data_IF_267574651025
#
_entry.id   IF_267574651025
#
_cell.length_a   1.000
_cell.length_b   1.000
_cell.length_c   1.000
_cell.angle_alpha   90.00
_cell.angle_beta   90.00
_cell.angle_gamma   90.00
#
_symmetry.space_group_name_H-M   'P 1'
#
loop_
_entity.id
_entity.type
_entity.pdbx_description
1 polymer ?
#
# COMPACT_ATOMS: atom_id res chain seq x y z
N UNK A 1 -22.38 -1.15 9.91
CA UNK A 1 -22.76 -2.45 9.83
C UNK A 1 -23.05 -2.75 8.48
N UNK A 2 -22.33 -3.80 8.03
CA UNK A 2 -21.89 -4.28 6.67
C UNK A 2 -23.46 -4.64 5.86
N UNK A 3 -23.41 -4.85 4.68
CA UNK A 3 -24.60 -5.20 3.84
C UNK A 3 -25.06 -6.63 4.43
N UNK A 4 -24.14 -7.55 4.49
CA UNK A 4 -24.35 -9.17 4.86
C UNK A 4 -23.45 -9.41 5.68
N UNK A 5 -24.06 -9.24 7.06
CA UNK A 5 -22.80 -9.47 8.25
C UNK A 5 -23.05 -11.12 8.12
N UNK A 6 -21.87 -11.77 8.64
CA UNK A 6 -20.19 -10.74 8.89
C UNK A 6 -19.54 -10.66 7.65
N UNK A 7 -20.34 -10.80 6.79
CA UNK A 7 -19.46 -10.74 5.35
C UNK A 7 -19.37 -8.99 5.27
N UNK A 8 -18.10 -8.74 4.62
CA UNK A 8 -17.97 -6.99 3.76
C UNK A 8 -17.17 -7.41 2.81
N UNK A 9 -17.49 -6.81 1.64
CA UNK A 9 -16.78 -6.56 0.36
C UNK A 9 -16.04 -5.32 0.55
N UNK A 10 -14.92 -5.16 -0.13
CA UNK A 10 -13.62 -3.53 0.25
C UNK A 10 -13.30 -4.19 -1.43
N UNK A 11 -13.46 -3.17 -2.09
CA UNK A 11 -12.76 -2.78 -3.09
C UNK A 11 -11.62 -1.90 -2.84
N UNK A 12 -10.21 -1.96 -3.47
CA UNK A 12 -9.71 -0.74 -3.53
C UNK A 12 -8.63 -0.36 -4.89
N UNK A 13 -8.68 0.54 -5.29
CA UNK A 13 -7.99 0.55 -6.44
C UNK A 13 -6.13 0.41 -6.45
N UNK A 14 -5.57 -0.32 -7.64
CA UNK A 14 -4.36 -1.32 -7.64
C UNK A 14 -3.53 -0.84 -8.13
N UNK A 15 -2.34 -0.75 -8.83
CA UNK A 15 -1.11 0.28 -9.22
C UNK A 15 -1.67 -0.10 -10.76
N UNK A 16 -1.02 0.60 -11.60
CA UNK A 16 -0.61 0.80 -12.93
C UNK A 16 0.39 -0.28 -12.98
N UNK A 17 0.92 -1.42 -13.69
CA UNK A 17 1.98 -1.56 -13.84
C UNK A 17 3.12 -1.70 -14.71
N UNK A 18 3.45 -0.49 -14.46
CA UNK A 18 4.28 -0.10 -15.96
C UNK A 18 6.18 0.75 -15.13
N UNK A 19 6.31 0.57 -14.55
CA UNK A 19 7.32 1.30 -13.40
C UNK A 19 7.25 0.38 -11.88
N UNK A 20 8.29 0.85 -11.35
CA UNK A 20 8.69 0.18 -9.94
C UNK A 20 7.73 1.01 -8.97
N UNK A 21 7.53 0.37 -7.89
CA UNK A 21 6.45 1.13 -6.64
C UNK A 21 7.61 1.84 -6.14
N UNK A 22 6.64 2.93 -5.67
CA UNK A 22 7.09 3.88 -5.10
C UNK A 22 6.45 4.66 -3.68
N UNK A 23 6.54 5.59 -3.15
CA UNK A 23 6.39 5.66 -1.44
C UNK A 23 4.86 6.16 -2.09
N UNK A 24 4.68 6.72 -2.94
CA UNK A 24 3.37 7.07 -3.45
C UNK A 24 2.09 5.93 -2.95
N UNK A 25 2.47 4.14 -3.44
CA UNK A 25 1.63 2.83 -3.34
C UNK A 25 2.27 2.97 -1.93
N UNK A 26 2.54 3.31 -1.22
CA UNK A 26 2.13 2.84 0.43
C UNK A 26 1.06 3.24 1.20
N UNK A 27 1.13 4.20 0.60
CA UNK A 27 -0.17 5.09 1.64
C UNK A 27 -1.57 4.52 1.53
N UNK A 28 -1.69 4.34 -0.03
CA UNK A 28 -3.20 3.39 -0.11
C UNK A 28 -2.64 1.66 0.79
N UNK A 29 -1.87 1.42 0.18
CA UNK A 29 -1.86 0.04 0.49
C UNK A 29 -1.15 -0.16 2.14
N UNK A 30 -0.83 0.41 2.95
CA UNK A 30 -0.82 0.35 4.15
C UNK A 30 -2.21 1.25 4.95
N UNK A 31 -2.70 1.86 4.46
CA UNK A 31 -4.08 2.59 4.89
C UNK A 31 -5.24 1.14 4.75
N UNK A 32 -5.29 1.11 3.86
CA UNK A 32 -6.57 -0.51 3.58
C UNK A 32 -5.90 -1.59 4.38
N UNK A 33 -4.71 -2.31 4.43
CA UNK A 33 -4.12 -2.91 5.22
C UNK A 33 -4.73 -3.23 6.28
N UNK A 34 -4.65 -2.02 7.06
CA UNK A 34 -4.68 -1.34 8.66
C UNK A 34 -6.49 -1.77 8.57
N UNK A 35 -6.90 -1.04 7.79
CA UNK A 35 -8.85 -1.39 8.03
C UNK A 35 -8.86 -3.03 7.49
N UNK A 36 -8.21 -3.77 6.94
CA UNK A 36 -8.47 -5.21 6.23
C UNK A 36 -7.74 -6.08 7.23
N UNK A 37 -7.09 -5.82 8.01
CA UNK A 37 -6.60 -6.11 9.56
C UNK A 37 -7.36 -5.96 10.60
N UNK A 38 -7.99 -4.99 10.96
CA UNK A 38 -8.75 -4.22 11.72
C UNK A 38 -10.18 -5.20 11.48
N UNK A 39 -10.81 -5.15 10.22
CA UNK A 39 -12.34 -5.89 9.71
C UNK A 39 -12.03 -7.20 10.92
N UNK A 40 -10.98 -7.98 10.07
CA UNK A 40 -10.72 -9.52 10.32
C UNK A 40 -10.71 -9.61 11.50
N UNK A 41 -9.30 -8.68 12.33
CA UNK A 41 -9.66 -8.69 14.43
C UNK A 41 -11.45 -8.64 14.93
N UNK A 42 -11.96 -8.44 13.83
CA UNK A 42 -13.30 -7.62 14.70
C UNK A 42 -14.31 -9.00 14.73
N UNK A 43 -13.81 -10.12 14.08
CA UNK A 43 -14.52 -11.29 13.60
C UNK A 43 -15.04 -11.47 11.89
N UNK A 44 -15.04 -10.02 11.07
CA UNK A 44 -15.56 -9.97 9.88
C UNK A 44 -14.89 -10.81 9.17
N UNK A 45 -16.02 -11.30 8.16
CA UNK A 45 -15.71 -12.19 6.92
C UNK A 45 -15.66 -11.07 5.68
N UNK A 46 -14.13 -10.29 5.68
CA UNK A 46 -13.27 -9.48 4.39
C UNK A 46 -13.22 -10.14 2.99
N UNK A 47 -14.00 -10.02 2.10
CA UNK A 47 -13.36 -10.39 0.54
C UNK A 47 -12.82 -9.19 -0.18
N UNK A 48 -11.89 -9.07 0.03
CA UNK A 48 -11.05 -7.80 -0.42
C UNK A 48 -10.40 -7.87 -2.05
N UNK A 49 -10.58 -7.04 -2.99
CA UNK A 49 -10.53 -7.52 -3.94
C UNK A 49 -9.90 -5.77 -4.19
N UNK A 50 -8.10 -6.20 -5.04
CA UNK A 50 -7.72 -5.21 -5.46
C UNK A 50 -7.44 -5.31 -6.90
N UNK A 51 -7.15 -4.87 -7.74
CA UNK A 51 -6.72 -5.30 -9.25
C UNK A 51 -5.30 -4.69 -9.35
N UNK A 52 -5.10 -4.91 -10.77
CA UNK A 52 -4.16 -4.77 -11.72
C UNK A 52 -4.20 -4.14 -12.45
N UNK A 53 -4.27 -2.89 -13.00
CA UNK A 53 -4.07 -2.22 -14.37
C UNK A 53 -2.84 -2.15 -15.18
N UNK A 54 -3.32 -3.49 -16.44
CA UNK A 54 -2.43 -3.55 -17.08
C UNK A 54 -2.93 -3.44 -18.69
N UNK A 55 -3.51 -2.45 -18.47
CA UNK A 55 -4.34 -1.80 -20.06
C UNK A 55 -5.16 -0.91 -19.56
N UNK A 56 -5.47 0.47 -21.18
CA UNK A 56 -6.16 1.21 -21.08
C UNK A 56 -6.01 2.04 -19.84
N UNK A 57 -4.45 2.52 -19.47
CA UNK A 57 -4.48 3.84 -18.62
C UNK A 57 -3.75 4.68 -19.69
N UNK A 58 -3.88 5.81 -20.23
CA UNK A 58 -3.17 6.46 -21.24
C UNK A 58 -2.39 7.70 -20.46
N UNK A 59 -1.25 8.07 -21.56
CA UNK A 59 -0.76 9.11 -20.38
C UNK A 59 -1.71 10.53 -20.22
N UNK A 60 -0.91 11.16 -19.15
CA UNK A 60 -1.52 12.28 -18.49
C UNK A 60 -2.78 11.88 -17.91
N UNK A 61 -3.70 11.03 -17.39
CA UNK A 61 -5.03 10.12 -17.47
C UNK A 61 -6.07 10.59 -18.14
N UNK A 62 -5.65 10.87 -19.20
CA UNK A 62 -6.62 11.31 -20.46
C UNK A 62 -7.06 10.04 -20.92
N UNK A 63 -7.88 10.39 -22.27
CA UNK A 63 -8.49 9.36 -23.08
C UNK A 63 -7.71 9.70 -24.37
N UNK A 64 -6.71 10.40 -24.15
CA UNK A 64 -6.04 10.28 -25.72
C UNK A 64 -4.84 10.04 -25.36
N UNK A 65 -3.65 9.75 -26.21
CA UNK A 65 -2.17 9.22 -25.66
C UNK A 65 -1.91 7.67 -26.07
N UNK A 66 -0.84 7.81 -25.73
CA UNK A 66 -0.26 6.36 -25.87
C UNK A 66 -0.37 5.44 -24.25
N UNK A 67 -0.86 4.28 -24.72
CA UNK A 67 -0.51 3.20 -23.19
C UNK A 67 0.45 3.56 -22.31
N UNK A 68 0.28 3.56 -20.95
CA UNK A 68 1.76 3.80 -20.34
C UNK A 68 2.42 2.46 -20.20
N UNK A 69 1.97 1.12 -20.51
CA UNK A 69 2.46 -0.21 -20.40
C UNK A 69 3.33 0.11 -21.90
N UNK A 70 2.62 -0.10 -22.99
CA UNK A 70 2.81 0.00 -24.69
C UNK A 70 3.65 0.52 -24.60
N UNK A 71 4.19 1.88 -24.05
CA UNK A 71 4.71 2.97 -24.37
C UNK A 71 5.95 2.82 -23.32
N UNK A 72 6.21 2.18 -22.58
CA UNK A 72 7.20 1.52 -21.28
C UNK A 72 7.82 0.05 -22.54
N UNK A 73 6.99 -0.57 -22.90
CA UNK A 73 7.42 -1.78 -23.71
C UNK A 73 7.99 -1.59 -24.96
N UNK A 74 7.35 -0.82 -25.73
CA UNK A 74 8.19 -0.16 -27.13
C UNK A 74 9.53 0.72 -26.30
N UNK A 75 9.76 0.98 -25.60
CA UNK A 75 11.12 1.92 -25.06
C UNK A 75 12.20 0.98 -24.57
N UNK A 76 11.52 -0.15 -24.13
CA UNK A 76 12.38 -1.39 -23.79
C UNK A 76 12.43 -2.40 -24.65
N UNK A 77 11.76 -2.39 -25.66
CA UNK A 77 12.10 -3.28 -26.57
C UNK A 77 11.38 -4.68 -26.19
N UNK A 78 10.62 -4.64 -25.07
CA UNK A 78 9.58 -5.64 -24.72
C UNK A 78 8.09 -5.99 -24.93
N UNK A 79 7.61 -6.73 -24.88
CA UNK A 79 5.90 -7.15 -25.03
C UNK A 79 5.48 -6.50 -23.97
N UNK A 80 3.81 -5.83 -24.17
CA UNK A 80 3.36 -5.18 -22.93
C UNK A 80 3.30 -6.35 -21.89
N UNK A 81 2.87 -7.07 -21.99
CA UNK A 81 2.30 -8.10 -20.98
C UNK A 81 4.01 -8.64 -20.35
N UNK A 82 4.73 -9.02 -20.96
CA UNK A 82 6.00 -8.93 -20.11
C UNK A 82 6.70 -7.73 -19.23
N UNK A 83 6.09 -6.27 -19.88
CA UNK A 83 6.40 -5.27 -18.66
C UNK A 83 5.46 -5.33 -17.88
N UNK A 84 3.99 -5.56 -17.85
CA UNK A 84 2.87 -5.88 -16.88
C UNK A 84 3.31 -6.74 -15.71
N UNK A 85 3.59 -8.01 -16.23
CA UNK A 85 4.68 -8.97 -15.33
C UNK A 85 5.43 -8.85 -14.77
N UNK A 86 6.29 -8.01 -15.27
CA UNK A 86 7.65 -7.82 -14.43
C UNK A 86 7.36 -6.53 -12.78
N UNK A 87 6.34 -5.70 -13.38
CA UNK A 87 6.31 -4.91 -12.82
C UNK A 87 5.12 -5.06 -11.58
N UNK A 88 4.45 -5.91 -11.98
CA UNK A 88 3.08 -6.59 -11.05
C UNK A 88 4.40 -7.54 -10.13
N UNK A 89 5.36 -8.58 -10.01
CA UNK A 89 6.33 -9.26 -9.54
C UNK A 89 6.70 -8.23 -8.67
N UNK A 90 7.35 -7.36 -9.19
CA UNK A 90 7.84 -6.14 -7.88
C UNK A 90 7.38 -5.58 -6.86
N UNK A 91 5.98 -5.11 -7.67
CA UNK A 91 4.99 -4.63 -6.30
C UNK A 91 4.71 -5.45 -5.56
N UNK A 92 4.47 -6.91 -6.07
CA UNK A 92 4.21 -7.77 -4.85
C UNK A 92 5.61 -8.22 -3.96
N UNK A 93 6.70 -8.38 -4.16
CA UNK A 93 7.48 -8.01 -3.37
C UNK A 93 7.64 -6.89 -2.50
N UNK A 94 7.42 -5.77 -3.38
CA UNK A 94 7.88 -4.49 -2.45
C UNK A 94 6.41 -4.89 -1.34
N UNK A 95 5.24 -5.11 -1.28
CA UNK A 95 4.27 -4.96 -0.80
C UNK A 95 4.69 -6.22 0.54
N UNK A 96 4.91 -7.41 0.31
CA UNK A 96 5.35 -8.69 1.47
C UNK A 96 6.87 -7.61 1.98
N UNK A 97 7.56 -6.78 1.59
CA UNK A 97 8.34 -6.49 2.72
C UNK A 97 8.02 -5.52 3.53
N UNK A 98 7.01 -4.63 2.69
CA UNK A 98 6.39 -3.66 3.85
C UNK A 98 5.25 -4.46 5.06
N UNK A 99 5.14 -5.57 4.54
CA UNK A 99 4.11 -6.61 5.58
C UNK A 99 2.51 -6.38 5.33
N UNK A 100 2.58 -6.09 4.12
CA UNK A 100 0.99 -5.80 3.30
C UNK A 100 0.84 -7.31 3.53
N UNK A 101 -0.62 -7.59 3.87
CA UNK A 101 -1.64 -8.43 3.29
C UNK A 101 -1.90 -8.84 1.50
N UNK A 102 -2.03 -10.04 1.11
CA UNK A 102 -2.40 -10.05 -0.32
C UNK A 102 -3.73 -9.99 -0.15
N UNK A 103 -4.77 -9.14 -0.95
CA UNK A 103 -5.95 -9.24 -1.55
C UNK A 103 -6.69 -10.66 -1.50
N UNK A 104 -7.98 -10.86 -1.43
CA UNK A 104 -8.36 -12.07 -1.59
C UNK A 104 -8.80 -12.70 -3.00
N UNK A 105 -8.60 -11.44 -3.86
CA UNK A 105 -8.65 -11.89 -5.36
C UNK A 105 -8.28 -10.59 -5.83
N UNK A 106 -7.12 -10.67 -6.85
CA UNK A 106 -6.09 -9.57 -7.80
C UNK A 106 -6.36 -9.67 -9.28
N UNK A 107 -7.73 -9.08 -9.53
CA UNK A 107 -8.12 -9.46 -11.12
C UNK A 107 -7.07 -8.20 -12.35
N UNK A 108 -6.81 -8.87 -12.77
CA UNK A 108 -5.86 -8.23 -14.26
C UNK A 108 -7.38 -8.01 -15.09
N UNK A 109 -7.11 -6.39 -15.64
CA UNK A 109 -8.21 -5.51 -16.03
C UNK A 109 -8.16 -6.36 -17.86
N UNK A 110 -6.99 -6.64 -18.25
CA UNK A 110 -6.70 -7.19 -19.68
C UNK A 110 -7.83 -9.03 -19.52
N UNK A 111 -7.83 -9.05 -18.17
CA UNK A 111 -8.41 -10.28 -17.96
C UNK A 111 -10.06 -10.40 -18.05
N UNK A 112 -10.67 -9.11 -18.26
CA UNK A 112 -11.88 -8.68 -18.03
C UNK A 112 -12.29 -8.15 -19.53
N UNK A 113 -11.91 -8.49 -20.23
CA UNK A 113 -12.44 -7.36 -21.49
C UNK A 113 -14.08 -7.97 -21.44
N UNK A 114 -14.42 -9.22 -21.36
CA UNK A 114 -15.61 -9.71 -21.84
C UNK A 114 -16.92 -9.00 -21.20
N UNK A 115 -16.69 -8.80 -19.72
CA UNK A 115 -17.17 -8.33 -18.46
C UNK A 115 -17.31 -6.50 -19.10
N UNK A 116 -16.30 -6.07 -19.23
CA UNK A 116 -15.79 -4.64 -19.43
C UNK A 116 -17.00 -4.11 -20.97
N UNK A 117 -16.70 -5.31 -21.57
CA UNK A 117 -17.94 -4.78 -23.28
C UNK A 117 -19.54 -5.66 -22.85
N UNK A 118 -19.59 -6.10 -22.01
CA UNK A 118 -21.13 -6.33 -21.87
C UNK A 118 -21.70 -5.47 -20.64
N UNK A 119 -20.69 -5.04 -19.89
CA UNK A 119 -20.68 -3.41 -18.56
C UNK A 119 -21.45 -2.38 -19.75
N UNK A 120 -20.34 -1.99 -20.57
CA UNK A 120 -20.63 -0.41 -21.54
C UNK A 120 -21.89 -0.82 -22.46
N UNK A 121 -22.30 -2.53 -22.89
CA UNK A 121 -23.57 -2.24 -23.57
C UNK A 121 -24.97 -1.85 -22.96
N UNK A 122 -24.80 -2.77 -21.57
CA UNK A 122 -25.39 -1.92 -20.73
C UNK A 122 -26.04 -0.62 -20.21
N UNK A 123 -24.75 0.12 -20.50
CA UNK A 123 -24.81 2.08 -20.46
C UNK A 123 -25.39 2.18 -21.38
N UNK A 124 -24.75 1.61 -22.40
CA UNK A 124 -25.45 1.99 -24.26
C UNK A 124 -27.01 2.12 -23.83
N UNK A 125 -27.52 0.77 -23.61
CA UNK A 125 -28.77 0.65 -23.52
C UNK A 125 -29.73 1.13 -22.41
N UNK A 126 -29.06 1.58 -21.59
CA UNK A 126 -29.69 2.92 -20.49
C UNK A 126 -29.83 4.53 -21.01
N UNK A 127 -28.98 4.39 -22.53
CA UNK A 127 -28.55 5.80 -23.06
C UNK A 127 -27.74 6.98 -22.53
N UNK A 128 -26.82 6.24 -21.50
CA UNK A 128 -25.87 7.49 -21.02
C UNK A 128 -24.67 7.04 -21.84
N UNK A 129 -24.51 6.31 -22.72
CA UNK A 129 -23.58 6.66 -23.82
C UNK A 129 -23.70 6.22 -24.99
N UNK A 130 -22.71 6.68 -25.80
CA UNK A 130 -22.69 7.14 -27.29
C UNK A 130 -21.53 6.81 -28.44
N UNK A 131 -21.54 5.96 -29.23
CA UNK A 131 -21.16 5.78 -30.20
C UNK A 131 -20.09 6.62 -31.23
N UNK A 132 -19.10 6.72 -30.71
CA UNK A 132 -18.28 7.64 -32.15
C UNK A 132 -16.93 7.79 -32.57
N UNK A 133 -17.08 7.02 -34.29
CA UNK A 133 -15.40 6.77 -34.99
C UNK A 133 -15.65 5.19 -34.58
N UNK A 134 -16.18 4.69 -33.73
CA UNK A 134 -15.52 2.59 -33.68
C UNK A 134 -15.06 2.83 -31.96
N UNK A 135 -15.10 4.14 -31.39
CA UNK A 135 -15.08 4.46 -29.49
C UNK A 135 -15.95 4.35 -28.90
N UNK A 136 -16.53 4.14 -27.62
CA UNK A 136 -17.48 4.52 -27.01
C UNK A 136 -17.65 5.53 -26.06
N UNK A 137 -17.82 6.50 -25.72
CA UNK A 137 -18.42 7.52 -24.85
C UNK A 137 -19.24 7.72 -24.03
N UNK A 138 -19.21 7.85 -22.43
CA UNK A 138 -19.74 8.04 -21.60
C UNK A 138 -20.55 9.94 -21.46
N UNK A 139 -21.87 10.01 -21.74
CA UNK A 139 -22.37 11.20 -21.87
C UNK A 139 -22.75 12.24 -20.43
N UNK A 140 -21.81 12.48 -20.21
CA UNK A 140 -22.01 13.42 -18.60
C UNK A 140 -22.69 14.39 -18.31
N UNK A 141 -22.66 15.08 -19.74
CA UNK A 141 -24.11 16.29 -19.71
C UNK A 141 -25.47 15.29 -19.77
N UNK A 142 -25.66 14.59 -20.24
CA UNK A 142 -26.80 13.65 -20.52
C UNK A 142 -27.11 12.97 -18.88
N UNK A 143 -26.31 12.20 -18.50
CA UNK A 143 -26.69 11.59 -17.18
C UNK A 143 -26.56 13.00 -15.60
N UNK A 144 -26.07 13.85 -16.11
CA UNK A 144 -26.24 15.28 -15.16
C UNK A 144 -27.71 15.84 -15.30
N UNK A 145 -28.13 15.59 -16.11
CA UNK A 145 -29.67 15.88 -16.13
C UNK A 145 -30.84 15.12 -15.40
N UNK A 146 -30.28 13.40 -15.17
CA UNK A 146 -31.23 12.56 -14.04
C UNK A 146 -31.02 12.25 -12.78
N UNK A 147 -29.02 12.81 -12.88
CA UNK A 147 -28.46 12.40 -11.26
C UNK A 147 -27.45 13.30 -11.12
N UNK A 148 -26.49 13.16 -10.04
CA UNK A 148 -25.68 14.40 -9.40
C UNK A 148 -24.19 13.99 -9.93
N UNK A 149 -23.73 13.93 -11.01
CA UNK A 149 -22.05 14.03 -11.36
C UNK A 149 -21.66 15.37 -10.64
N UNK A 150 -20.48 14.36 -9.76
CA UNK A 150 -19.45 15.07 -8.62
C UNK A 150 -19.84 15.35 -7.39
N UNK A 151 -20.91 14.83 -7.52
CA UNK A 151 -21.31 14.51 -6.10
C UNK A 151 -20.36 14.27 -5.10
N UNK A 152 -19.52 12.86 -4.93
CA UNK A 152 -17.79 12.71 -4.82
C UNK A 152 -17.44 13.64 -4.16
N UNK A 153 -16.91 14.13 -5.02
CA UNK A 153 -16.06 15.28 -5.49
C UNK A 153 -15.75 16.73 -4.89
N UNK A 154 -17.97 16.83 -4.81
CA UNK A 154 -17.77 18.21 -4.43
C UNK A 154 -17.58 19.07 -6.16
N UNK A 155 -17.44 18.67 -7.06
CA UNK A 155 -17.16 19.61 -8.58
C UNK A 155 -18.65 19.68 -9.32
N UNK A 156 -18.84 21.26 -9.61
CA UNK A 156 -19.69 21.45 -10.46
C UNK A 156 -19.52 21.43 -11.83
N UNK A 157 -21.28 20.83 -12.68
CA UNK A 157 -20.62 20.16 -14.25
C UNK A 157 -20.75 21.48 -14.55
N UNK A 158 -20.86 22.65 -14.77
CA UNK A 158 -20.78 23.59 -15.22
C UNK A 158 -19.77 24.46 -15.13
N UNK A 159 -19.06 24.26 -13.66
CA UNK A 159 -17.67 24.63 -13.44
C UNK A 159 -16.74 23.78 -14.37
N UNK A 160 -16.95 22.77 -14.47
CA UNK A 160 -15.87 21.97 -15.67
C UNK A 160 -16.20 22.02 -16.93
N UNK A 161 -17.46 22.00 -17.48
CA UNK A 161 -17.24 22.84 -19.04
C UNK A 161 -16.93 24.11 -18.92
N UNK A 162 -16.78 24.80 -18.06
CA UNK A 162 -16.17 26.22 -18.61
C UNK A 162 -14.55 25.93 -18.46
N UNK A 163 -14.07 25.32 -17.56
CA UNK A 163 -12.63 25.09 -17.62
C UNK A 163 -11.71 23.77 -18.19
N UNK A 164 -12.53 23.02 -18.65
CA UNK A 164 -11.87 21.87 -19.94
C UNK A 164 -12.07 22.22 -21.27
N UNK A 165 -10.85 23.10 -21.43
CA UNK A 165 -10.87 23.79 -22.93
C UNK A 165 -10.86 23.02 -23.65
N UNK A 166 -11.14 23.20 -25.29
CA UNK A 166 -11.15 21.93 -26.26
C UNK A 166 -9.86 21.89 -26.47
N UNK A 167 -9.02 20.81 -26.09
CA UNK A 167 -7.96 20.35 -26.52
C UNK A 167 -8.36 19.83 -28.48
N UNK A 168 -7.22 20.38 -29.09
CA UNK A 168 -7.27 19.80 -30.31
C UNK A 168 -7.15 17.96 -30.21
N UNK A 169 -7.92 17.21 -30.88
CA UNK A 169 -7.93 15.71 -30.95
C UNK A 169 -9.45 15.47 -30.02
N UNK A 170 -10.45 16.31 -29.71
CA UNK A 170 -11.60 16.03 -28.82
C UNK A 170 -12.88 15.95 -29.84
N UNK A 171 -12.59 15.63 -31.31
CA UNK A 171 -13.43 15.66 -32.43
C UNK A 171 -14.75 14.70 -31.95
N UNK A 172 -14.34 13.82 -31.21
CA UNK A 172 -15.39 12.42 -31.22
C UNK A 172 -15.59 12.48 -30.08
N UNK A 173 -15.78 13.30 -29.17
CA UNK A 173 -16.78 13.86 -27.69
C UNK A 173 -18.14 14.58 -28.20
N UNK A 174 -18.79 14.48 -27.83
CA UNK A 174 -19.89 15.62 -27.95
C UNK A 174 -20.06 16.64 -26.74
N UNK A 175 -18.97 16.31 -25.77
CA UNK A 175 -18.51 17.39 -24.78
C UNK A 175 -17.26 16.92 -24.44
N UNK A 176 -16.01 18.12 -23.89
CA UNK A 176 -15.59 18.10 -23.48
C UNK A 176 -15.34 17.06 -21.98
N UNK A 177 -16.16 16.98 -21.40
CA UNK A 177 -15.89 16.60 -19.90
C UNK A 177 -16.96 14.32 -20.05
N UNK A 178 -16.69 14.58 -21.56
CA UNK A 178 -17.28 13.21 -21.64
C UNK A 178 -16.13 12.34 -21.34
N UNK A 179 -16.14 10.82 -21.01
CA UNK A 179 -15.23 10.03 -20.74
C UNK A 179 -15.05 8.42 -21.56
N UNK A 180 -14.19 8.03 -22.18
CA UNK A 180 -13.99 6.77 -22.61
C UNK A 180 -14.37 5.78 -21.88
N UNK A 181 -15.41 4.63 -22.39
CA UNK A 181 -15.50 3.40 -22.09
C UNK A 181 -14.82 2.43 -22.89
N UNK A 182 -14.47 2.41 -24.24
CA UNK A 182 -14.29 2.10 -24.88
C UNK A 182 -13.30 2.96 -25.69
N UNK A 183 -12.32 2.71 -26.41
CA UNK A 183 -11.60 3.50 -26.96
C UNK A 183 -10.72 2.48 -28.56
N UNK A 184 -11.30 2.93 -29.34
CA UNK A 184 -10.53 2.10 -30.88
C UNK A 184 -8.81 2.54 -31.03
N UNK A 185 -8.51 1.08 -31.20
CA UNK A 185 -7.11 1.35 -31.36
C UNK A 185 -6.68 1.78 -32.64
N UNK A 186 -5.48 2.47 -32.56
CA UNK A 186 -4.41 2.55 -33.79
C UNK A 186 -4.00 1.46 -34.32
N UNK A 187 -3.58 1.60 -35.41
CA UNK A 187 -3.27 0.25 -36.09
C UNK A 187 -1.60 -0.18 -35.64
N UNK A 188 -1.33 0.88 -34.75
CA UNK A 188 0.20 0.66 -33.85
C UNK A 188 -0.21 -0.02 -32.10
N UNK A 189 -1.12 -0.27 -32.08
CA UNK A 189 -1.58 -0.38 -30.90
C UNK A 189 -1.63 -1.71 -30.42
N UNK A 190 -0.54 -2.18 -29.69
CA UNK A 190 -0.54 -3.99 -29.63
C UNK A 190 -1.45 -4.65 -28.71
N UNK A 191 -2.04 -3.93 -27.38
CA UNK A 191 -2.85 -4.15 -26.24
C UNK A 191 -4.79 -3.91 -26.71
N UNK A 192 -5.38 -5.03 -27.97
CA UNK A 192 -6.39 -4.56 -28.90
C UNK A 192 -6.82 -5.88 -28.63
N UNK A 193 -8.46 -6.03 -28.59
CA UNK A 193 -9.62 -6.96 -28.70
C UNK A 193 -10.38 -6.57 -29.55
N UNK A 194 -10.97 -7.22 -30.17
CA UNK A 194 -12.37 -7.01 -31.08
C UNK A 194 -13.52 -6.67 -30.34
N UNK A 195 -14.14 -5.93 -30.36
CA UNK A 195 -15.32 -5.38 -29.65
C UNK A 195 -16.78 -5.28 -30.68
N UNK A 196 -17.92 -4.93 -30.36
CA UNK A 196 -18.27 -4.82 -31.22
C UNK A 196 -18.84 -3.44 -31.79
N UNK A 197 -18.24 -2.58 -31.79
CA UNK A 197 -17.74 -1.20 -31.95
C UNK A 197 -16.56 -0.74 -32.95
N UNK A 198 -15.57 -1.62 -32.29
CA UNK A 198 -14.07 -1.46 -33.37
C UNK A 198 -13.02 -2.43 -32.51
N UNK A 199 -11.99 -3.36 -33.11
CA UNK A 199 -10.41 -3.54 -32.22
C UNK A 199 -10.77 -2.18 -31.58
N UNK A 200 -9.96 -2.71 -30.23
CA UNK A 200 -9.61 -1.14 -29.13
C UNK A 200 -9.16 -2.06 -27.50
N UNK A 201 -9.56 -1.02 -26.91
CA UNK A 201 -9.39 -1.45 -25.63
C UNK A 201 -10.25 -0.39 -24.15
N UNK A 202 -10.67 -1.50 -23.40
CA UNK A 202 -11.28 -0.27 -22.25
C UNK A 202 -10.57 1.31 -22.10
N UNK A 203 -11.63 1.46 -21.54
CA UNK A 203 -11.20 3.05 -21.00
C UNK A 203 -10.92 2.85 -19.42
N UNK A 204 -10.03 3.56 -18.58
CA UNK A 204 -9.25 3.41 -17.49
C UNK A 204 -10.61 3.09 -16.68
N UNK A 205 -11.54 3.76 -16.19
CA UNK A 205 -12.37 4.38 -15.19
C UNK A 205 -13.40 2.57 -15.17
N UNK A 206 -13.87 2.09 -16.43
CA UNK A 206 -14.48 0.76 -15.78
C UNK A 206 -13.70 -0.31 -15.69
N UNK A 207 -12.61 -0.51 -15.61
CA UNK A 207 -12.14 -1.67 -15.23
C UNK A 207 -13.21 -1.51 -13.14
N UNK A 208 -12.73 -1.10 -12.70
CA UNK A 208 -12.62 -0.86 -11.41
C UNK A 208 -14.35 -1.35 -11.15
N UNK A 209 -14.84 -0.31 -11.77
CA UNK A 209 -16.84 -0.62 -11.82
C UNK A 209 -17.41 -1.79 -11.99
N UNK A 210 -16.50 -2.75 -13.56
CA UNK A 210 -16.69 -3.50 -13.65
C UNK A 210 -16.48 -4.88 -12.64
N UNK A 211 -14.84 -4.74 -12.40
CA UNK A 211 -14.47 -6.12 -11.41
C UNK A 211 -15.24 -6.07 -10.20
N UNK A 212 -15.22 -4.68 -9.26
CA UNK A 212 -16.15 -4.74 -8.47
C UNK A 212 -17.04 -5.44 -7.96
N UNK A 213 -18.44 -4.78 -9.59
CA UNK A 213 -19.54 -5.93 -9.78
C UNK A 213 -19.64 -7.08 -9.81
N UNK A 214 -18.57 -8.07 -10.51
CA UNK A 214 -18.01 -9.35 -10.84
C UNK A 214 -17.89 -9.81 -9.37
N UNK A 215 -17.14 -9.05 -8.62
CA UNK A 215 -16.68 -10.10 -7.57
C UNK A 215 -17.41 -9.96 -5.98
N UNK A 216 -18.11 -8.43 -6.10
CA UNK A 216 -18.66 -8.05 -4.57
C UNK A 216 -20.17 -8.23 -5.20
N UNK A 217 -20.48 -8.11 -5.68
CA UNK A 217 -22.15 -7.73 -6.95
C UNK A 217 -22.22 -6.34 -7.08
N UNK A 218 -23.41 -6.13 -6.87
CA UNK A 218 -24.14 -5.16 -7.28
C UNK A 218 -23.87 -4.11 -6.57
N UNK A 219 -24.01 -4.37 -4.91
CA UNK A 219 -23.36 -3.26 -3.98
C UNK A 219 -22.82 -3.87 -3.33
N UNK A 220 -21.46 -3.03 -2.86
CA UNK A 220 -20.69 -3.74 -1.50
C UNK A 220 -20.70 -2.48 -1.22
N UNK A 221 -19.66 -2.61 0.53
CA UNK A 221 -19.55 -2.28 1.56
C UNK A 221 -18.72 -0.92 1.36
N UNK A 222 -17.46 -1.33 0.85
CA UNK A 222 -16.20 -0.14 0.84
C UNK A 222 -15.61 0.06 -0.60
N UNK A 223 -15.28 0.72 -0.76
CA UNK A 223 -14.20 1.32 -2.10
C UNK A 223 -13.58 2.59 -1.76
N UNK A 224 -12.12 1.91 -1.84
CA UNK A 224 -10.87 3.25 -1.67
C UNK A 224 -9.98 3.02 -2.48
N UNK A 225 -8.92 4.11 -2.55
CA UNK A 225 -8.16 4.58 -3.10
C UNK A 225 -7.47 5.86 -2.98
N UNK A 226 -6.26 6.37 -3.69
CA UNK A 226 -6.05 7.91 -3.18
C UNK A 226 -6.98 9.01 -2.96
N UNK A 227 -6.48 10.04 -2.87
CA UNK A 227 -7.41 11.75 -2.75
C UNK A 227 -7.51 11.95 -4.62
N UNK A 228 -6.50 11.59 -5.16
CA UNK A 228 -6.17 12.20 -6.67
C UNK A 228 -7.16 10.67 -7.21
N UNK A 229 -7.63 9.50 -6.96
CA UNK A 229 -8.31 8.87 -7.58
C UNK A 229 -10.10 9.51 -7.94
N UNK A 230 -10.08 10.05 -6.09
CA UNK A 230 -11.71 11.24 -6.13
C UNK A 230 -12.06 11.33 -7.58
N UNK A 231 -10.90 12.23 -8.42
CA UNK A 231 -12.00 12.93 -9.46
C UNK A 231 -10.93 12.98 -10.41
N UNK A 232 -10.89 12.42 -11.80
CA UNK A 232 -12.04 11.85 -12.07
C UNK A 232 -12.72 10.69 -11.57
N UNK A 233 -11.59 9.48 -11.59
CA UNK A 233 -11.53 8.30 -11.78
C UNK A 233 -13.05 7.65 -10.66
N UNK A 234 -13.13 7.93 -9.45
CA UNK A 234 -13.70 7.18 -8.60
C UNK A 234 -15.58 7.97 -8.98
N UNK A 235 -15.44 9.39 -9.65
CA UNK A 235 -16.71 10.40 -9.87
C UNK A 235 -17.32 9.64 -10.89
N UNK A 236 -16.41 9.39 -12.15
CA UNK A 236 -16.63 8.34 -13.33
C UNK A 236 -17.32 6.65 -12.98
N UNK A 237 -16.92 6.23 -11.65
CA UNK A 237 -17.06 4.79 -11.56
C UNK A 237 -18.76 4.99 -10.86
N UNK A 238 -19.06 6.30 -9.68
CA UNK A 238 -20.07 5.98 -9.87
C UNK A 238 -21.37 6.43 -10.96
N UNK A 239 -20.78 7.12 -11.59
CA UNK A 239 -21.84 7.45 -13.02
C UNK A 239 -22.17 6.04 -13.69
N UNK A 240 -20.54 5.42 -14.11
CA UNK A 240 -20.85 4.16 -14.85
C UNK A 240 -21.74 2.95 -13.87
N UNK A 241 -21.88 3.30 -12.54
CA UNK A 241 -23.11 1.59 -12.02
C UNK A 241 -23.76 2.23 -11.95
N UNK A 242 -24.11 4.06 -11.65
CA UNK A 242 -25.76 4.40 -11.39
C UNK A 242 -26.49 3.96 -13.05
N UNK A 243 -25.46 4.34 -13.83
CA UNK A 243 -25.66 4.33 -15.76
C UNK A 243 -26.40 2.66 -15.71
N UNK A 244 -25.60 1.64 -15.09
CA UNK A 244 -25.67 0.11 -15.57
C UNK A 244 -27.06 -0.15 -14.54
N UNK A 245 -26.79 -0.05 -13.05
CA UNK A 245 -27.82 -0.64 -12.42
C UNK A 245 -28.86 0.17 -11.83
N UNK A 246 -28.92 1.29 -12.46
CA UNK A 246 -29.65 2.91 -11.40
C UNK A 246 -29.63 3.09 -10.11
N UNK A 247 -28.63 2.30 -9.37
CA UNK A 247 -28.38 3.27 -8.08
C UNK A 247 -27.06 2.93 -8.00
N UNK A 248 -26.42 3.47 -6.90
CA UNK A 248 -25.03 3.44 -7.08
C UNK A 248 -24.65 2.04 -5.90
N UNK A 249 -23.58 1.72 -6.24
CA UNK A 249 -23.33 0.55 -5.96
C UNK A 249 -22.59 0.26 -4.78
N UNK A 250 -21.78 1.19 -3.84
CA UNK A 250 -20.51 2.16 -3.15
C UNK A 250 -21.14 2.63 -2.31
N UNK A 251 -21.06 1.67 -1.03
CA UNK A 251 -22.07 2.13 0.55
C UNK A 251 -20.82 3.40 0.99
N UNK A 252 -19.39 2.99 1.34
CA UNK A 252 -18.70 3.66 2.17
C UNK A 252 -17.45 4.09 1.32
N UNK A 253 -16.90 5.59 0.64
CA UNK A 253 -16.12 5.87 -0.55
C UNK A 253 -14.73 6.01 1.00
N UNK A 254 -13.70 5.36 0.56
CA UNK A 254 -12.36 6.01 1.37
C UNK A 254 -11.55 6.47 0.35
N UNK A 255 -11.06 7.63 1.12
CA UNK A 255 -9.44 8.29 0.26
C UNK A 255 -8.36 8.68 1.20
N UNK A 256 -7.27 8.05 1.13
CA UNK A 256 -6.02 8.48 1.94
C UNK A 256 -5.17 9.98 1.20
N UNK A 257 -4.78 10.68 1.85
CA UNK A 257 -4.26 11.82 1.60
C UNK A 257 -2.65 11.33 0.80
N UNK A 258 -2.78 12.22 -0.29
CA UNK A 258 -0.89 11.62 -0.68
C UNK A 258 0.34 11.80 0.14
N UNK A 259 1.41 11.56 -0.39
CA UNK A 259 2.47 11.68 0.13
C UNK A 259 3.61 13.42 -0.46
N UNK A 260 4.15 13.95 0.09
CA UNK A 260 4.61 15.03 -0.19
C UNK A 260 6.32 14.60 0.09
N UNK A 261 7.05 15.23 -1.02
CA UNK A 261 8.73 14.90 -0.42
C UNK A 261 9.69 16.34 -0.32
N UNK A 262 9.63 16.95 0.79
CA UNK A 262 10.39 18.16 1.39
C UNK A 262 9.18 19.14 0.77
N UNK A 263 7.60 19.00 1.10
CA UNK A 263 6.71 19.78 1.06
C UNK A 263 6.38 19.51 -0.72
N UNK A 264 6.93 18.89 -1.47
CA UNK A 264 6.77 19.21 -2.86
C UNK A 264 6.00 17.81 -3.26
N UNK A 265 4.98 18.05 -4.22
CA UNK A 265 4.76 16.54 -4.65
C UNK A 265 5.50 15.77 -5.54
N UNK A 266 5.71 14.67 -5.27
CA UNK A 266 6.57 13.63 -5.97
C UNK A 266 6.59 13.55 -7.39
N UNK A 267 7.29 13.76 -8.61
CA UNK A 267 7.29 13.80 -9.71
C UNK A 267 8.71 13.59 -10.10
N UNK A 268 8.59 12.64 -11.05
CA UNK A 268 9.86 12.22 -12.06
C UNK A 268 10.99 13.22 -12.91
N UNK A 269 9.83 14.18 -13.60
CA UNK A 269 10.22 15.80 -14.18
C UNK A 269 11.02 16.64 -12.72
N UNK A 270 10.59 16.68 -11.65
CA UNK A 270 10.85 16.98 -10.59
C UNK A 270 12.02 16.53 -9.94
N UNK A 271 12.94 15.51 -10.10
CA UNK A 271 14.00 14.69 -9.58
C UNK A 271 14.00 14.09 -8.33
N UNK A 272 12.42 14.39 -7.74
CA UNK A 272 12.10 13.59 -6.66
C UNK A 272 11.61 11.98 -6.40
N UNK A 273 11.42 11.78 -7.33
CA UNK A 273 11.16 10.71 -7.51
C UNK A 273 11.46 9.21 -6.78
N UNK A 274 11.27 9.03 -5.99
CA UNK A 274 12.33 7.61 -5.02
C UNK A 274 11.12 5.69 -4.74
N UNK A 275 11.85 5.56 -5.82
CA UNK A 275 11.41 3.95 -5.80
C UNK A 275 11.67 3.23 -4.20
N UNK A 276 10.25 2.30 -3.99
CA UNK A 276 11.09 1.57 -2.93
C UNK A 276 12.26 0.67 -2.58
N UNK A 277 12.33 0.24 -3.76
CA UNK A 277 13.87 -0.79 -3.72
C UNK A 277 15.13 0.56 -3.55
N UNK A 278 14.63 1.80 -3.86
CA UNK A 278 16.06 3.05 -3.39
C UNK A 278 15.84 2.78 -1.96
N UNK A 279 14.51 3.30 -1.62
CA UNK A 279 14.64 3.36 0.21
C UNK A 279 15.00 2.34 0.76
N UNK A 280 15.21 0.68 0.03
CA UNK A 280 15.24 -0.18 1.30
C UNK A 280 16.74 0.05 0.79
N UNK A 281 17.80 0.23 -0.10
CA UNK A 281 19.39 0.14 -0.66
C UNK A 281 19.77 1.61 -0.01
N UNK A 282 19.08 2.67 0.15
CA UNK A 282 19.47 4.10 0.61
C UNK A 282 20.39 4.49 -1.01
N UNK A 283 19.98 3.72 -2.71
CA UNK A 283 20.77 4.04 -3.63
C UNK A 283 20.12 5.55 -4.17
N UNK A 284 19.14 6.40 -3.88
CA UNK A 284 18.47 7.45 -4.24
C UNK A 284 19.59 8.66 -3.91
N UNK A 285 20.06 9.69 -4.92
CA UNK A 285 20.59 10.84 -4.23
C UNK A 285 19.89 11.79 -2.91
N UNK A 286 18.71 12.03 -2.69
CA UNK A 286 17.86 12.56 -1.99
C UNK A 286 18.33 11.50 -0.13
N UNK A 287 18.25 10.64 -0.63
CA UNK A 287 18.27 9.46 0.85
C UNK A 287 20.08 9.53 1.19
N UNK A 288 20.07 9.95 2.62
CA UNK A 288 21.17 9.81 3.45
C UNK A 288 22.08 8.63 3.96
N UNK A 289 20.71 7.52 3.84
CA UNK A 289 20.78 6.14 4.64
C UNK A 289 19.48 5.50 3.71
N UNK A 290 20.45 3.93 3.86
CA UNK A 290 19.22 2.68 3.51
C UNK A 290 17.88 2.72 4.85
N UNK A 291 16.63 2.62 4.97
CA UNK A 291 15.32 2.63 5.41
C UNK A 291 14.97 1.02 5.51
N UNK A 292 14.60 0.99 6.49
CA UNK A 292 13.96 -0.70 6.67
C UNK A 292 12.33 -0.46 6.04
N UNK A 293 12.02 -2.02 5.43
CA UNK A 293 10.11 -1.67 5.00
C UNK A 293 9.53 -1.17 6.34
N UNK A 294 10.03 -1.71 7.49
CA UNK A 294 9.20 -1.07 8.93
C UNK A 294 9.62 -0.10 9.14
N UNK A 295 10.50 0.13 9.07
CA UNK A 295 10.41 1.66 9.36
C UNK A 295 9.71 2.82 8.18
N UNK A 296 9.58 2.63 6.45
CA UNK A 296 8.74 2.99 6.20
C UNK A 296 7.22 3.11 6.46
N UNK A 297 6.86 1.58 6.97
CA UNK A 297 5.72 1.05 7.40
C UNK A 297 5.13 1.55 8.68
N UNK A 298 6.19 1.98 9.65
CA UNK A 298 6.09 3.01 11.03
C UNK A 298 5.83 4.46 10.74
N UNK A 299 6.54 5.17 9.54
CA UNK A 299 6.44 6.16 9.46
C UNK A 299 5.02 6.71 8.60
N UNK A 300 4.54 5.92 7.76
CA UNK A 300 3.26 6.17 7.43
C UNK A 300 1.99 5.98 8.12
N UNK A 301 2.17 4.74 9.38
CA UNK A 301 1.39 4.90 10.55
C UNK A 301 0.95 5.90 11.53
N UNK A 302 2.27 6.55 11.52
CA UNK A 302 2.67 7.96 12.43
C UNK A 302 1.86 9.26 11.93
N UNK A 303 0.64 9.06 11.04
CA UNK A 303 0.00 10.26 10.40
C UNK A 303 -1.50 9.61 9.94
N UNK A 304 -2.40 10.63 10.51
CA UNK A 304 -3.64 9.85 9.92
C UNK A 304 -3.68 9.92 8.17
N UNK A 305 -4.74 8.75 7.99
CA UNK A 305 -4.43 8.52 6.91
C UNK A 305 -5.13 9.17 5.89
N UNK A 306 -6.13 10.77 6.42
CA UNK A 306 -6.41 11.60 5.66
C UNK A 306 -5.91 12.45 5.62
N UNK A 307 -4.41 12.66 6.85
CA UNK A 307 -3.28 13.70 6.87
C UNK A 307 -2.20 14.15 5.31
N UNK A 308 -1.97 14.67 5.07
CA UNK A 308 -0.51 14.57 4.31
C UNK A 308 0.18 13.97 4.69
N UNK A 309 1.42 13.34 4.06
CA UNK A 309 2.49 12.90 4.99
C UNK A 309 3.98 13.39 4.06
N UNK A 310 4.70 14.24 4.69
CA UNK A 310 5.68 14.82 4.35
C UNK A 310 7.19 14.27 4.72
N UNK A 311 7.70 13.41 3.63
CA UNK A 311 8.93 13.01 3.63
C UNK A 311 10.14 13.83 3.57
N UNK A 312 10.42 13.50 4.46
CA UNK A 312 12.38 13.91 4.87
C UNK A 312 13.41 13.10 5.65
N UNK A 313 14.54 12.76 5.35
CA UNK A 313 15.23 11.74 6.29
C UNK A 313 15.40 11.83 7.39
N UNK A 314 14.78 13.42 7.72
CA UNK A 314 14.83 13.42 9.62
C UNK A 314 13.61 12.88 10.02
N UNK A 315 12.81 13.26 9.41
CA UNK A 315 11.27 12.45 9.74
C UNK A 315 11.30 10.67 9.20
N UNK A 316 12.24 10.39 8.39
CA UNK A 316 12.35 9.02 8.70
C UNK A 316 12.98 8.62 9.72
N UNK A 317 14.30 9.45 9.92
CA UNK A 317 15.19 9.12 11.15
C UNK A 317 14.39 8.75 12.23
N UNK A 318 13.33 10.00 12.43
CA UNK A 318 12.74 9.88 13.85
C UNK A 318 11.87 8.77 13.87
N UNK A 319 11.44 8.32 12.59
CA UNK A 319 10.14 7.28 12.70
C UNK A 319 11.23 6.26 12.91
N UNK A 320 12.51 5.76 12.35
CA UNK A 320 13.08 4.70 12.80
C UNK A 320 13.50 4.58 14.68
N UNK A 321 14.10 5.78 14.91
CA UNK A 321 13.97 5.42 16.29
C UNK A 321 13.03 5.07 16.98
N UNK A 322 11.83 5.62 16.40
CA UNK A 322 10.30 5.66 17.08
C UNK A 322 10.05 4.19 16.88
N UNK A 323 10.17 3.40 15.95
CA UNK A 323 10.11 1.90 15.62
C UNK A 323 10.93 1.35 16.45
N UNK A 324 12.09 1.60 16.89
CA UNK A 324 13.66 0.68 17.42
C UNK A 324 12.93 0.64 18.96
N UNK A 325 12.39 1.67 19.62
CA UNK A 325 11.84 1.74 20.64
C UNK A 325 10.72 1.33 21.32
N UNK A 326 9.78 0.93 19.77
CA UNK A 326 8.73 0.43 20.69
C UNK A 326 8.95 -1.46 20.57
N UNK A 327 9.94 -1.62 19.62
CA UNK A 327 10.02 -2.91 19.10
C UNK A 327 10.77 -3.07 21.18
N UNK A 328 11.49 -2.71 20.85
CA UNK A 328 12.70 -2.66 22.47
C UNK A 328 11.57 -2.65 23.88
N UNK A 329 10.41 -1.87 24.22
CA UNK A 329 9.36 -2.13 24.52
C UNK A 329 8.50 -3.19 24.65
N UNK A 330 8.37 -4.19 23.56
CA UNK A 330 7.62 -5.25 23.23
C UNK A 330 8.62 -6.32 23.95
N UNK A 331 9.98 -6.51 23.26
CA UNK A 331 11.04 -6.84 23.66
C UNK A 331 11.14 -7.53 25.07
N UNK A 332 11.25 -6.06 25.85
CA UNK A 332 11.25 -6.43 27.41
C UNK A 332 10.34 -6.68 28.05
N UNK A 333 8.86 -6.21 27.68
CA UNK A 333 7.65 -6.82 27.81
C UNK A 333 7.75 -8.60 27.85
N UNK A 334 8.25 -9.22 26.90
CA UNK A 334 8.43 -11.01 26.69
C UNK A 334 9.21 -11.22 27.92
N UNK A 335 10.12 -10.75 28.66
CA UNK A 335 11.20 -10.95 29.75
C UNK A 335 10.45 -10.64 31.35
N UNK A 336 9.47 -9.78 31.34
CA UNK A 336 9.12 -9.27 32.82
C UNK A 336 9.13 -10.21 33.64
N UNK A 337 9.02 -10.08 34.77
CA UNK A 337 8.93 -11.34 35.68
C UNK A 337 7.87 -10.73 36.48
N UNK A 338 6.37 -11.63 36.80
CA UNK A 338 5.57 -10.76 37.45
C UNK A 338 5.76 -10.60 38.81
N UNK A 339 5.12 -9.76 39.62
CA UNK A 339 5.03 -9.45 41.51
C UNK A 339 3.60 -10.43 41.83
N UNK A 340 3.23 -10.00 43.10
CA UNK A 340 2.39 -10.30 44.06
C UNK A 340 1.05 -9.53 43.49
N UNK A 341 1.52 -8.35 43.27
CA UNK A 341 0.50 -7.25 43.10
C UNK A 341 1.52 -5.47 42.00
N UNK A 342 0.20 -5.30 41.61
CA UNK A 342 0.78 -4.37 40.85
C UNK A 342 1.03 -2.57 41.30
N UNK A 343 1.54 -1.93 41.02
CA UNK A 343 2.06 -0.63 41.74
C UNK A 343 1.07 0.53 40.84
N UNK A 344 1.05 0.21 39.41
CA UNK A 344 0.80 0.87 38.43
C UNK A 344 -0.73 0.46 37.66
N UNK A 345 -1.58 1.02 37.03
CA UNK A 345 -2.87 0.70 36.35
C UNK A 345 -2.39 1.19 35.10
N UNK A 346 -2.35 -0.60 34.46
CA UNK A 346 -2.47 -0.78 32.86
C UNK A 346 -3.71 -1.02 32.15
N UNK A 347 -4.88 -0.93 33.27
CA UNK A 347 -6.21 -0.93 33.06
C UNK A 347 -6.69 0.31 32.01
N UNK A 348 -7.27 -0.21 30.93
CA UNK A 348 -8.11 0.83 29.67
C UNK A 348 -6.92 1.45 28.49
N UNK A 349 -5.97 1.10 28.49
CA UNK A 349 -4.92 1.02 27.35
C UNK A 349 -5.61 0.08 26.04
N UNK A 350 -5.85 -0.79 26.14
CA UNK A 350 -7.19 -1.71 25.01
C UNK A 350 -8.10 -1.02 24.79
N UNK A 351 -9.40 -0.31 25.70
CA UNK A 351 -10.01 0.30 25.55
C UNK A 351 -9.59 1.88 24.99
N UNK A 352 -8.40 2.79 25.05
CA UNK A 352 -8.44 3.71 24.31
C UNK A 352 -7.69 3.16 23.02
N UNK A 353 -6.95 2.13 22.67
CA UNK A 353 -6.84 1.69 21.26
C UNK A 353 -8.10 1.29 20.63
N UNK A 354 -8.93 0.65 21.22
CA UNK A 354 -10.28 0.72 20.09
C UNK A 354 -10.77 1.84 19.81
N UNK A 355 -10.93 2.73 21.01
CA UNK A 355 -11.65 4.31 20.76
C UNK A 355 -10.63 4.90 19.71
N UNK A 356 -9.39 4.94 19.63
CA UNK A 356 -9.01 5.40 18.46
C UNK A 356 -8.81 5.19 16.91
N UNK A 357 -8.49 3.18 17.21
CA UNK A 357 -9.01 2.91 15.82
C UNK A 357 -10.37 2.96 14.91
N UNK A 358 -11.37 2.68 15.94
CA UNK A 358 -13.31 3.23 15.66
C UNK A 358 -13.22 4.20 14.87
N UNK A 359 -12.34 5.38 15.91
CA UNK A 359 -12.18 7.09 15.43
C UNK A 359 -11.67 7.21 14.15
N UNK A 360 -12.39 6.20 12.71
CA UNK A 360 -12.00 6.72 11.96
C UNK A 360 -9.93 6.04 11.29
N UNK A 361 -9.70 4.94 12.06
CA UNK A 361 -8.86 4.50 11.41
C UNK A 361 -7.73 5.34 12.09
N UNK A 362 -7.67 6.06 13.37
CA UNK A 362 -6.35 6.66 13.88
C UNK A 362 -4.93 6.49 14.51
N UNK A 363 -4.98 5.57 13.39
CA UNK A 363 -3.13 4.87 13.80
C UNK A 363 -2.30 5.45 15.09
N UNK A 364 -1.98 7.02 14.29
CA UNK A 364 -1.37 7.85 15.68
C UNK A 364 -1.73 7.82 16.78
N UNK A 365 -2.56 7.89 17.57
CA UNK A 365 -3.45 7.98 18.76
C UNK A 365 -3.06 6.35 18.99
N UNK A 366 -3.32 5.55 18.87
CA UNK A 366 -3.09 3.92 18.81
C UNK A 366 -1.56 4.14 19.01
N UNK A 367 -0.57 4.08 18.19
CA UNK A 367 0.89 4.26 18.08
C UNK A 367 1.18 5.06 19.66
N UNK A 368 0.31 6.28 20.07
CA UNK A 368 0.78 7.15 21.74
C UNK A 368 0.66 5.89 22.45
N UNK A 369 -0.68 5.29 22.65
CA UNK A 369 -1.14 4.41 23.84
C UNK A 369 -0.67 3.80 24.42
N UNK A 370 -0.10 2.89 22.94
CA UNK A 370 1.25 1.93 23.04
C UNK A 370 2.83 2.28 23.37
N UNK A 371 3.18 3.56 23.35
CA UNK A 371 4.31 4.60 24.20
C UNK A 371 4.27 4.72 24.90
N UNK A 372 3.07 4.83 25.51
CA UNK A 372 2.45 5.18 27.22
C UNK A 372 2.57 3.53 28.05
N UNK A 373 2.17 2.55 27.07
CA UNK A 373 2.28 1.46 28.00
C UNK A 373 4.01 1.00 28.11
N UNK A 374 4.44 1.39 26.71
CA UNK A 374 5.74 1.22 26.51
C UNK A 374 6.96 1.81 27.86
N UNK A 375 6.26 3.20 28.20
CA UNK A 375 6.80 3.73 29.77
C UNK A 375 6.69 2.98 31.03
N UNK A 376 5.27 2.56 31.15
CA UNK A 376 5.26 1.62 32.11
C UNK A 376 6.56 -0.21 32.27
N UNK A 377 6.24 -0.81 30.74
CA UNK A 377 7.05 -1.50 30.62
C UNK A 377 8.60 -1.09 31.32
N UNK A 378 8.72 -0.12 30.92
CA UNK A 378 10.15 0.40 31.25
C UNK A 378 10.45 0.81 32.69
N UNK A 379 9.81 1.35 33.16
CA UNK A 379 9.38 0.88 34.42
C UNK A 379 9.54 -0.14 35.73
N UNK A 380 8.92 -1.21 35.11
CA UNK A 380 8.61 -2.28 35.78
C UNK A 380 10.38 -2.93 35.13
N UNK A 381 10.65 -2.90 34.01
CA UNK A 381 11.90 -3.52 33.85
C UNK A 381 13.36 -2.74 34.96
N UNK A 382 13.06 -1.75 34.95
CA UNK A 382 14.15 -1.20 35.78
C UNK A 382 14.24 -1.17 37.40
N UNK A 383 12.75 -2.03 37.87
CA UNK A 383 12.33 -2.24 38.58
C UNK A 383 11.75 -0.92 39.80
N UNK A 384 11.00 -0.03 39.16
CA UNK A 384 10.91 1.15 39.51
C UNK A 384 8.76 1.18 40.27
N UNK A 385 8.73 -0.09 39.07
CA UNK A 385 7.25 -0.34 39.41
C UNK A 385 7.12 -2.24 39.11
N UNK A 386 6.16 -2.47 39.46
CA UNK A 386 5.47 -3.86 39.31
C UNK A 386 4.56 -4.14 39.20
N UNK A 387 4.03 -5.26 38.19
CA UNK A 387 2.93 -6.09 37.49
C UNK A 387 2.83 -7.30 38.04
N UNK A 388 1.55 -7.17 38.37
CA UNK A 388 0.87 -8.78 38.18
C UNK A 388 1.40 -9.81 36.97
N UNK A 389 1.12 -11.07 36.76
CA UNK A 389 0.92 -11.93 35.91
C UNK A 389 0.02 -11.34 35.04
N UNK A 390 -1.08 -11.30 35.62
CA UNK A 390 -2.52 -10.95 34.65
C UNK A 390 -2.29 -9.39 34.22
N UNK A 391 -1.80 -8.79 34.61
CA UNK A 391 -1.47 -7.44 34.05
C UNK A 391 0.17 -7.67 32.79
N UNK A 392 0.42 -8.24 32.98
CA UNK A 392 1.44 -8.32 31.67
C UNK A 392 1.20 -8.93 30.90
N UNK A 393 0.50 -10.30 31.33
CA UNK A 393 -0.55 -10.65 29.99
C UNK A 393 -1.61 -9.71 28.98
N UNK A 394 -2.25 -8.93 29.89
CA UNK A 394 -3.01 -7.87 29.29
C UNK A 394 -2.30 -6.63 28.19
N UNK A 395 -1.06 -6.52 29.04
CA UNK A 395 -0.24 -5.74 28.24
C UNK A 395 0.41 -6.49 26.73
N UNK A 396 0.97 -7.97 27.04
CA UNK A 396 1.27 -9.25 26.01
C UNK A 396 -0.06 -9.09 25.09
N UNK A 397 -1.33 -9.41 25.41
CA UNK A 397 -2.25 -9.63 24.36
C UNK A 397 -2.58 -8.26 23.76
N UNK A 398 -2.43 -6.92 24.58
CA UNK A 398 -2.72 -5.75 23.76
C UNK A 398 -1.60 -5.02 22.69
N UNK A 399 -0.03 -5.45 23.11
CA UNK A 399 0.75 -5.76 21.72
C UNK A 399 0.48 -6.79 20.72
N UNK A 400 0.51 -8.00 20.79
CA UNK A 400 0.30 -8.58 19.72
C UNK A 400 -1.35 -8.19 18.99
N UNK A 401 -2.45 -7.83 19.75
CA UNK A 401 -4.15 -7.08 19.04
C UNK A 401 -3.06 -6.29 18.29
N UNK A 402 -2.74 -4.85 19.01
CA UNK A 402 -2.46 -3.83 18.01
C UNK A 402 -1.65 -3.31 17.10
N UNK A 403 0.04 -3.53 17.67
CA UNK A 403 1.17 -3.29 17.20
C UNK A 403 1.17 -4.70 16.05
N UNK A 404 1.09 -5.82 16.53
CA UNK A 404 1.79 -6.80 15.78
C UNK A 404 0.14 -7.51 14.15
N UNK A 405 -0.82 -7.32 15.02
CA UNK A 405 -2.54 -8.07 14.12
C UNK A 405 -2.68 -6.90 13.46
N UNK A 406 -2.90 -5.93 14.07
CA UNK A 406 -4.20 -4.80 13.63
C UNK A 406 -2.99 -3.49 12.52
N UNK A 407 -1.69 -3.43 13.06
CA UNK A 407 -1.12 -2.07 12.66
C UNK A 407 -0.40 -2.82 11.82
N UNK A 408 0.09 -4.41 11.52
CA UNK A 408 0.93 -5.14 11.20
C UNK A 408 2.78 -5.12 11.33
N UNK A 409 3.06 -4.30 12.08
CA UNK A 409 4.38 -4.07 12.96
C UNK A 409 5.13 -5.24 13.05
N UNK A 410 6.37 -5.86 11.98
CA UNK A 410 7.28 -6.91 12.49
C UNK A 410 8.20 -6.18 13.70
N UNK A 411 8.37 -7.31 14.74
CA UNK A 411 9.08 -7.26 15.77
C UNK A 411 10.48 -7.89 15.22
N UNK A 412 10.89 -8.38 14.56
CA UNK A 412 11.83 -9.78 14.01
C UNK A 412 11.97 -8.88 12.88
N UNK A 413 13.52 -9.12 12.72
CA UNK A 413 14.27 -8.84 11.45
C UNK A 413 14.00 -10.03 10.67
N UNK A 414 13.04 -10.00 9.81
CA UNK A 414 13.05 -11.07 8.80
C UNK A 414 14.07 -10.99 7.52
N UNK A 415 14.72 -11.31 7.74
CA UNK A 415 16.00 -11.14 6.61
C UNK A 415 15.22 -11.74 5.40
N UNK A 416 15.11 -11.34 4.45
CA UNK A 416 14.06 -11.85 3.27
C UNK A 416 13.86 -12.94 3.59
N UNK A 417 12.81 -13.48 2.57
CA UNK A 417 12.14 -15.30 2.29
C UNK A 417 13.05 -16.89 2.51
N UNK A 418 14.25 -15.88 2.94
CA UNK A 418 15.11 -17.37 3.01
C UNK A 418 15.33 -17.57 4.57
N UNK A 419 14.55 -17.88 5.06
CA UNK A 419 14.93 -18.98 6.37
C UNK A 419 15.20 -20.06 6.40
N UNK A 420 15.25 -20.63 4.93
CA UNK A 420 16.00 -21.72 4.45
C UNK A 420 17.44 -21.26 4.38
N UNK A 421 17.66 -20.09 3.89
CA UNK A 421 19.09 -19.41 3.72
C UNK A 421 19.58 -18.55 4.95
N UNK A 422 18.86 -18.36 6.39
CA UNK A 422 19.48 -17.98 7.54
C UNK A 422 20.49 -19.16 7.85
N UNK A 423 19.97 -20.08 8.36
CA UNK A 423 20.22 -21.36 8.92
C UNK A 423 22.28 -21.92 8.09
N UNK A 424 22.60 -21.68 7.04
CA UNK A 424 23.87 -21.81 6.26
C UNK A 424 24.73 -20.51 6.76
N UNK A 425 23.65 -19.34 6.54
CA UNK A 425 24.39 -18.08 6.53
C UNK A 425 24.61 -17.69 8.25
N UNK A 426 24.32 -17.97 9.26
CA UNK A 426 24.64 -18.26 10.60
C UNK A 426 25.63 -19.23 10.93
N UNK A 427 25.46 -20.30 10.46
CA UNK A 427 26.30 -21.49 10.32
C UNK A 427 27.97 -20.85 9.87
N UNK A 428 27.89 -20.06 8.53
CA UNK A 428 29.15 -19.50 7.97
C UNK A 428 29.18 -18.36 8.82
N UNK A 429 29.13 -17.64 9.42
CA UNK A 429 29.20 -16.40 10.23
C UNK A 429 30.01 -17.16 11.43
N UNK A 430 29.46 -18.44 12.20
CA UNK A 430 29.67 -18.77 13.27
C UNK A 430 31.11 -20.07 13.18
N UNK A 431 31.22 -20.28 11.54
CA UNK A 431 32.63 -21.07 11.06
C UNK A 431 33.74 -20.10 10.83
N UNK A 432 34.01 -19.16 10.49
CA UNK A 432 34.59 -17.98 10.68
C UNK A 432 34.87 -17.56 11.79
N UNK A 433 34.08 -17.28 13.07
CA UNK A 433 34.01 -16.97 14.24
C UNK A 433 34.91 -18.18 15.13
N UNK A 434 34.79 -19.33 14.87
CA UNK A 434 35.33 -20.41 14.94
C UNK A 434 36.77 -20.19 14.76
N UNK A 435 36.98 -20.40 13.11
CA UNK A 435 38.81 -19.52 12.82
C UNK A 435 39.04 -18.59 13.57
N UNK A 436 38.61 -17.87 14.06
CA UNK A 436 39.09 -16.67 14.74
C UNK A 436 39.57 -17.15 15.97
N UNK A 437 38.92 -17.77 16.46
CA UNK A 437 38.85 -18.23 18.06
C UNK A 437 40.44 -19.23 17.87
N UNK A 438 40.37 -20.12 16.95
CA UNK A 438 41.34 -21.13 16.62
C UNK A 438 42.61 -20.47 16.31
N UNK A 439 42.99 -19.18 15.55
CA UNK A 439 43.96 -18.26 15.22
C UNK A 439 44.35 -17.30 16.48
N UNK A 440 43.20 -17.11 17.46
CA UNK A 440 43.61 -16.64 18.77
C UNK A 440 44.61 -17.50 19.51
N UNK A 441 44.05 -18.92 19.80
CA UNK A 441 45.04 -19.81 20.47
C UNK A 441 46.21 -20.32 19.92
N UNK A 442 46.42 -19.92 18.41
CA UNK A 442 47.60 -20.29 17.54
C UNK A 442 48.47 -18.74 17.88
N UNK A 443 47.91 -18.31 18.31
CA UNK A 443 48.63 -16.21 18.61
C UNK A 443 49.22 -16.03 17.11
N UNK A 444 47.95 -16.58 16.30
CA UNK A 444 48.33 -15.76 15.13
C UNK A 444 47.03 -14.73 15.11
N UNK A 445 47.70 -13.44 15.18
CA UNK A 445 46.74 -12.17 15.74
C UNK A 445 46.21 -11.62 14.33
N UNK A 446 47.35 -11.63 13.03
CA UNK A 446 47.06 -10.76 12.15
C UNK A 446 45.94 -12.07 11.87
N UNK A 447 45.66 -13.10 11.23
CA UNK A 447 43.82 -13.83 11.07
C UNK A 447 43.22 -13.49 11.37
N UNK A 448 43.19 -13.28 13.06
CA UNK A 448 42.48 -12.99 14.21
C UNK A 448 41.87 -12.02 13.80
N UNK A 449 42.12 -10.89 13.36
CA UNK A 449 41.98 -9.23 13.26
C UNK A 449 41.43 -8.72 12.10
N UNK A 450 41.80 -9.55 10.98
CA UNK A 450 41.24 -9.52 9.80
C UNK A 450 39.83 -10.44 9.73
N UNK A 451 39.72 -11.33 10.03
CA UNK A 451 38.16 -11.75 10.28
C UNK A 451 37.25 -10.56 10.84
N UNK A 452 37.54 -10.29 12.18
CA UNK A 452 36.76 -9.27 12.85
C UNK A 452 36.83 -8.36 11.60
N UNK A 453 38.16 -7.22 11.56
CA UNK A 453 38.23 -6.22 11.32
C UNK A 453 36.67 -6.18 9.53
N UNK A 454 36.92 -7.91 8.56
CA UNK A 454 35.98 -7.41 7.73
C UNK A 454 34.75 -7.96 8.04
N UNK A 455 34.25 -8.84 8.99
CA UNK A 455 32.86 -8.87 9.54
C UNK A 455 32.19 -7.38 10.16
N UNK A 456 33.52 -6.88 10.64
CA UNK A 456 32.73 -5.12 11.16
C UNK A 456 32.49 -4.48 9.67
N UNK A 457 33.34 -4.43 9.06
CA UNK A 457 33.05 -3.47 7.48
C UNK A 457 32.12 -3.93 6.93
N UNK A 458 31.78 -5.42 6.62
CA UNK A 458 30.05 -5.92 6.02
C UNK A 458 28.85 -5.64 7.08
N UNK A 459 29.11 -5.02 8.31
CA UNK A 459 27.70 -4.73 9.43
C UNK A 459 27.50 -5.54 10.41
N UNK A 460 28.96 -6.83 10.60
CA UNK A 460 28.50 -7.28 12.02
C UNK A 460 29.12 -6.37 13.09
N UNK A 461 29.03 -6.75 13.80
CA UNK A 461 28.84 -7.03 15.84
C UNK A 461 29.69 -7.91 16.25
N UNK A 462 30.94 -7.97 16.48
CA UNK A 462 31.62 -9.42 17.03
C UNK A 462 32.03 -8.91 18.21
N UNK A 463 31.92 -9.66 19.24
CA UNK A 463 32.40 -9.28 21.25
C UNK A 463 32.65 -10.77 21.42
N UNK A 464 33.62 -10.65 22.14
CA UNK A 464 34.37 -11.85 22.58
C UNK A 464 33.77 -12.08 23.96
N UNK A 465 33.62 -13.16 24.52
CA UNK A 465 32.53 -13.30 25.61
C UNK A 465 33.72 -14.37 26.52
N UNK A 466 33.42 -14.54 27.72
CA UNK A 466 34.72 -15.72 28.25
C UNK A 466 34.12 -17.25 28.23
N UNK A 467 33.45 -17.20 27.18
CA UNK A 467 32.83 -19.10 26.77
C UNK A 467 33.04 -18.79 25.42
N UNK A 468 33.05 -17.76 24.47
CA UNK A 468 33.19 -18.14 23.39
C UNK A 468 33.30 -16.25 22.50
N UNK A 469 32.06 -16.14 21.87
CA UNK A 469 31.82 -14.93 20.80
C UNK A 469 30.18 -15.36 20.68
N UNK A 470 30.25 -13.60 20.78
CA UNK A 470 28.34 -13.25 20.56
C UNK A 470 28.78 -11.97 18.88
N UNK A 471 27.91 -12.70 18.03
CA UNK A 471 27.90 -11.68 17.38
C UNK A 471 26.41 -11.11 17.01
N UNK A 472 26.03 -9.98 16.53
CA UNK A 472 24.68 -9.33 15.97
C UNK A 472 25.36 -8.31 14.56
N UNK A 473 24.15 -8.53 13.57
CA UNK A 473 24.19 -7.32 12.78
C UNK A 473 23.90 -5.73 13.24
N UNK A 474 24.66 -4.78 12.75
CA UNK A 474 24.83 -3.63 12.36
C UNK A 474 23.42 -2.91 12.02
N UNK A 475 22.66 -2.50 13.19
CA UNK A 475 21.06 -2.20 12.29
C UNK A 475 21.92 -0.27 11.78
#
# INVERSE_FOLDING_TARGET
MPLHEPNVGMYVCGPTVYGDPHLGHTRPAITFDVLFRYLRHLGYRVRYVRNITDVGHLEHDADEGEDKIEKKARLEQLEPMEVAQYYTNRYHKAMKALNVLPPSIEPHASGHILEQIEYIKEILKAGYAYESNGSVYFDVVKYSKDFHYGKLSGRNIDELLNTTRALDGQSEKHNPVDFALWKKASPEHIMRWPSPWSDGFPGWHLECSTMGQKYLGETFDIHGGGMDLMFPHHECEIAQSVAHNGHETVRYWMHNNMITINGQKMGKSLGNFITLEEFFNGSHPLLEQAYSPMTIRFFILQAHYRGTVDFSNDALKAAEKAYDRIVDGYRRLQELKPADSSSVDVKGFRKKCYDAINDDLNTPIVIAELFDACKIINQVNDGKATLTKDDIDELKDLFQAFLIDILGVRTEIVAGDDAQALEPFEKAVDLLLEIRKESKVKKDWATSDLIRDRLTAIGFDVKDTKDGFEWSLKM
#
